data_IF_974749783694
#
_entry.id   IF_974749783694
#
_cell.length_a   1.000
_cell.length_b   1.000
_cell.length_c   1.000
_cell.angle_alpha   90.00
_cell.angle_beta   90.00
_cell.angle_gamma   90.00
#
_symmetry.space_group_name_H-M   'P 1'
#
loop_
_entity.id
_entity.type
_entity.pdbx_description
1 polymer ?
#
# COMPACT_ATOMS: atom_id res chain seq x y z
N UNK A 1 22.65 -11.92 -33.78
CA UNK A 1 21.61 -12.71 -33.16
C UNK A 1 22.31 -13.61 -32.66
N UNK A 2 22.07 -13.42 -31.37
CA UNK A 2 22.17 -13.78 -29.82
C UNK A 2 21.47 -15.12 -29.34
N UNK A 3 21.85 -16.10 -29.79
CA UNK A 3 21.75 -17.52 -29.44
C UNK A 3 21.09 -17.86 -28.15
N UNK A 4 19.99 -17.89 -27.91
CA UNK A 4 20.01 -17.79 -26.44
C UNK A 4 20.40 -19.55 -26.36
N UNK A 5 20.49 -19.92 -25.02
CA UNK A 5 21.33 -20.81 -24.50
C UNK A 5 19.88 -21.78 -23.82
N UNK A 6 19.42 -22.52 -24.48
CA UNK A 6 18.46 -23.13 -23.90
C UNK A 6 19.42 -24.25 -23.01
N UNK A 7 18.63 -23.70 -21.84
CA UNK A 7 18.98 -24.37 -20.48
C UNK A 7 18.88 -26.23 -20.61
N UNK A 8 19.91 -27.35 -20.44
CA UNK A 8 19.53 -28.68 -20.20
C UNK A 8 18.25 -28.84 -19.17
N UNK A 9 17.55 -29.80 -19.89
CA UNK A 9 16.19 -29.79 -19.34
C UNK A 9 16.41 -30.25 -17.53
N UNK A 10 17.00 -31.23 -17.54
CA UNK A 10 17.82 -31.16 -16.20
C UNK A 10 18.06 -30.20 -15.07
N UNK A 11 18.56 -29.33 -15.94
CA UNK A 11 19.12 -28.42 -14.73
C UNK A 11 18.04 -27.59 -14.46
N UNK A 12 16.38 -27.56 -15.21
CA UNK A 12 14.81 -26.58 -15.08
C UNK A 12 14.71 -27.79 -14.14
N UNK A 13 14.44 -28.84 -14.69
CA UNK A 13 13.81 -29.31 -13.35
C UNK A 13 14.48 -29.79 -11.84
N UNK A 14 15.80 -29.94 -11.51
CA UNK A 14 16.06 -29.79 -10.14
C UNK A 14 16.27 -28.26 -9.66
N UNK A 15 16.18 -27.48 -10.22
CA UNK A 15 15.93 -25.55 -10.07
C UNK A 15 14.37 -25.93 -9.44
N UNK A 16 13.51 -26.42 -10.29
CA UNK A 16 12.38 -26.39 -9.55
C UNK A 16 12.06 -27.31 -8.78
N UNK A 17 12.69 -28.50 -8.18
CA UNK A 17 12.35 -29.38 -7.64
C UNK A 17 12.99 -29.02 -5.82
N UNK A 18 14.36 -28.13 -6.23
CA UNK A 18 15.24 -27.62 -5.16
C UNK A 18 14.19 -26.04 -4.52
N UNK A 19 13.44 -25.54 -5.41
CA UNK A 19 12.57 -24.71 -4.82
C UNK A 19 11.20 -25.36 -4.26
N UNK A 20 10.48 -26.30 -4.99
CA UNK A 20 9.07 -26.98 -4.37
C UNK A 20 9.36 -27.48 -3.36
N UNK A 21 10.46 -28.19 -3.12
CA UNK A 21 10.71 -29.07 -1.90
C UNK A 21 10.75 -27.84 -0.60
N UNK A 22 11.23 -26.76 -1.30
CA UNK A 22 10.73 -25.76 0.19
C UNK A 22 9.25 -24.97 0.55
N UNK A 23 8.36 -25.32 -0.22
CA UNK A 23 7.07 -25.06 -0.44
C UNK A 23 6.40 -26.58 0.02
N UNK A 24 5.80 -26.16 1.23
CA UNK A 24 5.16 -26.86 1.68
C UNK A 24 3.92 -26.51 2.21
N UNK A 25 2.84 -27.00 1.41
CA UNK A 25 1.57 -26.57 1.74
C UNK A 25 0.64 -27.59 2.07
N UNK A 26 -0.80 -27.10 3.05
CA UNK A 26 -1.84 -28.18 3.62
C UNK A 26 -3.36 -27.25 3.03
N UNK A 27 -4.45 -28.30 3.05
CA UNK A 27 -5.78 -27.71 2.63
C UNK A 27 -6.80 -28.05 3.88
N UNK A 28 -7.38 -26.94 4.52
CA UNK A 28 -7.91 -27.48 5.88
C UNK A 28 -9.47 -26.94 5.26
N UNK A 29 -10.20 -28.06 5.50
CA UNK A 29 -11.95 -27.16 4.97
C UNK A 29 -12.51 -27.11 6.36
N UNK A 30 -12.75 -26.03 6.90
CA UNK A 30 -13.04 -25.26 8.15
C UNK A 30 -14.35 -24.98 7.83
N UNK A 31 -15.06 -25.11 9.33
CA UNK A 31 -16.49 -24.32 9.53
C UNK A 31 -16.37 -23.06 9.57
N UNK A 32 -17.50 -22.25 8.51
CA UNK A 32 -17.63 -21.25 9.56
C UNK A 32 -17.11 -20.77 10.62
N UNK A 33 -18.15 -21.31 11.32
CA UNK A 33 -17.91 -20.83 12.71
C UNK A 33 -16.30 -20.83 13.33
N UNK A 34 -15.47 -22.02 13.21
CA UNK A 34 -14.19 -22.27 13.07
C UNK A 34 -13.26 -21.13 12.71
N UNK A 35 -13.58 -20.48 11.39
CA UNK A 35 -12.97 -19.89 11.08
C UNK A 35 -13.13 -18.13 12.22
N UNK A 36 -14.38 -18.31 12.52
CA UNK A 36 -14.35 -16.92 12.80
C UNK A 36 -14.16 -16.61 14.58
N UNK A 37 -13.98 -18.24 15.01
CA UNK A 37 -13.23 -18.52 16.33
C UNK A 37 -11.81 -18.34 16.06
N UNK A 38 -11.03 -19.04 15.29
CA UNK A 38 -9.35 -18.68 15.21
C UNK A 38 -9.52 -16.97 14.67
N UNK A 39 -10.53 -16.50 14.16
CA UNK A 39 -10.14 -14.84 13.87
C UNK A 39 -10.18 -14.00 15.30
N UNK A 40 -11.53 -14.11 15.84
CA UNK A 40 -11.58 -13.25 17.08
C UNK A 40 -10.34 -13.71 18.22
N UNK A 41 -10.24 -15.15 18.70
CA UNK A 41 -8.75 -15.79 19.25
C UNK A 41 -7.43 -15.26 18.62
N UNK A 42 -7.18 -14.78 17.71
CA UNK A 42 -6.21 -14.18 16.92
C UNK A 42 -4.65 -15.03 16.30
N UNK A 43 -5.64 -16.63 16.32
CA UNK A 43 -5.10 -17.67 15.84
C UNK A 43 -5.19 -17.76 14.02
N UNK A 44 -5.99 -16.75 13.69
CA UNK A 44 -6.15 -16.51 12.50
C UNK A 44 -5.89 -14.70 12.07
N UNK A 45 -4.74 -14.17 11.74
CA UNK A 45 -4.25 -12.95 12.29
C UNK A 45 -5.14 -12.22 10.88
N UNK A 46 -5.65 -11.39 10.64
CA UNK A 46 -5.87 -10.50 9.49
C UNK A 46 -4.80 -9.38 9.65
N UNK A 47 -3.69 -8.93 9.16
CA UNK A 47 -3.03 -8.14 9.55
C UNK A 47 -3.73 -6.42 9.15
N UNK A 48 -3.26 -5.74 10.44
CA UNK A 48 -3.95 -3.79 10.43
C UNK A 48 -4.01 -3.35 8.80
N UNK A 49 -3.27 -3.73 8.04
CA UNK A 49 -3.44 -2.79 6.89
C UNK A 49 -4.23 -3.40 6.31
N UNK A 50 -4.64 -4.76 6.13
CA UNK A 50 -5.60 -5.69 5.34
C UNK A 50 -6.95 -5.27 5.12
N UNK A 51 -7.28 -4.57 6.10
CA UNK A 51 -8.53 -3.91 6.37
C UNK A 51 -9.33 -3.25 5.76
N UNK A 52 -8.03 -2.20 4.99
CA UNK A 52 -8.43 -1.87 3.72
C UNK A 52 -8.12 -2.16 2.83
N UNK A 53 -8.85 -3.57 2.30
CA UNK A 53 -8.59 -4.54 1.69
C UNK A 53 -10.26 -5.03 1.63
N UNK A 54 -10.76 -4.79 2.57
CA UNK A 54 -11.72 -5.44 2.52
C UNK A 54 -12.90 -3.90 1.63
N UNK A 55 -13.21 -4.43 0.27
CA UNK A 55 -13.48 -3.42 -0.54
C UNK A 55 -15.11 -4.16 -0.73
N UNK A 56 -15.29 -5.16 -0.78
CA UNK A 56 -16.92 -5.38 -1.36
C UNK A 56 -17.70 -4.74 -0.96
N UNK A 57 -18.89 -4.43 -2.35
CA UNK A 57 -19.96 -3.42 -1.51
C UNK A 57 -21.02 -4.76 -0.81
N UNK A 58 -21.35 -4.07 -0.17
CA UNK A 58 -22.94 -5.35 0.47
C UNK A 58 -23.71 -5.98 -0.82
N UNK A 59 -24.29 -5.63 -1.68
CA UNK A 59 -24.10 -6.27 -2.23
C UNK A 59 -23.92 -7.87 -2.97
N UNK A 60 -22.43 -7.81 -2.88
CA UNK A 60 -21.23 -8.60 -3.21
C UNK A 60 -20.85 -9.84 -1.76
N UNK A 61 -20.87 -8.90 -0.65
CA UNK A 61 -21.17 -9.36 0.18
C UNK A 61 -22.38 -10.74 0.68
N UNK A 62 -23.39 -9.98 0.36
CA UNK A 62 -24.76 -10.60 0.46
C UNK A 62 -24.86 -11.85 -0.23
N UNK A 63 -24.33 -11.74 -1.75
CA UNK A 63 -24.33 -12.80 -2.72
C UNK A 63 -23.12 -14.19 -2.08
N UNK A 64 -22.40 -13.46 -1.67
CA UNK A 64 -21.22 -14.45 -0.68
C UNK A 64 -22.19 -15.28 0.35
N UNK A 65 -23.17 -14.55 1.05
CA UNK A 65 -23.79 -15.23 2.13
C UNK A 65 -24.77 -15.89 1.67
N UNK A 66 -25.67 -15.45 0.57
CA UNK A 66 -26.51 -16.52 0.15
C UNK A 66 -26.33 -17.95 -0.69
N UNK A 67 -24.64 -17.70 -1.32
CA UNK A 67 -24.09 -19.09 -2.05
C UNK A 67 -23.12 -19.47 -0.95
N UNK A 68 -23.10 -19.18 0.25
CA UNK A 68 -22.67 -20.40 1.55
C UNK A 68 -24.44 -20.88 2.26
N UNK A 69 -25.31 -20.10 1.94
CA UNK A 69 -26.90 -20.66 2.05
C UNK A 69 -27.34 -21.69 1.18
N UNK A 70 -26.89 -21.77 0.33
CA UNK A 70 -27.11 -22.61 -0.64
C UNK A 70 -26.49 -23.74 -0.70
N UNK A 71 -25.10 -23.78 -0.45
CA UNK A 71 -24.28 -25.04 -0.40
C UNK A 71 -23.28 -24.85 -1.75
N UNK A 72 -23.41 -23.30 -2.85
CA UNK A 72 -22.76 -22.92 -3.77
C UNK A 72 -21.12 -23.30 -3.39
N UNK A 73 -20.08 -23.60 -4.27
CA UNK A 73 -18.69 -23.77 -3.96
C UNK A 73 -18.15 -22.30 -4.07
N UNK A 74 -17.27 -22.00 -2.60
CA UNK A 74 -16.48 -20.34 -2.90
C UNK A 74 -15.06 -20.95 -3.09
N UNK A 75 -15.02 -19.72 -3.80
CA UNK A 75 -12.99 -19.76 -3.55
C UNK A 75 -12.64 -19.80 -2.29
N UNK A 76 -11.00 -20.60 -2.09
CA UNK A 76 -10.68 -20.92 -1.06
C UNK A 76 -10.09 -19.55 -0.27
N UNK A 77 -9.93 -19.61 0.92
CA UNK A 77 -8.79 -18.60 1.48
C UNK A 77 -7.75 -18.54 1.61
N UNK A 78 -7.06 -18.08 1.52
CA UNK A 78 -5.14 -18.50 1.50
C UNK A 78 -4.59 -18.10 2.66
N UNK A 79 -3.58 -19.04 3.44
CA UNK A 79 -3.44 -18.02 4.82
C UNK A 79 -1.76 -19.05 5.13
N UNK A 80 -0.88 -18.46 5.84
CA UNK A 80 0.56 -18.97 6.21
C UNK A 80 0.84 -18.86 7.36
N UNK A 81 1.28 -20.11 7.85
CA UNK A 81 2.15 -19.64 9.03
C UNK A 81 2.87 -19.03 9.92
N UNK A 82 2.67 -18.40 10.61
CA UNK A 82 3.40 -17.39 11.27
C UNK A 82 4.74 -18.42 11.75
N UNK A 83 5.97 -17.78 11.76
CA UNK A 83 7.42 -17.97 12.24
C UNK A 83 7.33 -17.85 14.02
N UNK A 84 6.42 -16.74 14.21
CA UNK A 84 7.19 -16.66 15.83
C UNK A 84 6.08 -17.17 16.70
N UNK A 85 4.73 -17.65 16.27
CA UNK A 85 3.58 -18.28 16.58
C UNK A 85 2.74 -19.70 15.71
N UNK A 86 2.13 -20.38 16.66
CA UNK A 86 1.26 -21.43 15.97
C UNK A 86 -0.02 -20.63 15.47
N UNK A 87 -0.03 -19.13 14.79
CA UNK A 87 -1.07 -18.61 14.41
C UNK A 87 -0.98 -18.21 12.71
N UNK A 88 -1.88 -18.22 12.09
CA UNK A 88 -2.25 -17.74 10.55
C UNK A 88 -1.89 -16.73 10.18
N UNK A 89 -1.29 -15.98 9.32
CA UNK A 89 -1.57 -14.69 8.39
C UNK A 89 -2.25 -15.29 7.62
N UNK A 90 -3.57 -14.54 7.19
CA UNK A 90 -4.47 -13.87 5.96
C UNK A 90 -4.07 -13.78 4.79
N UNK A 91 -3.11 -14.30 3.60
CA UNK A 91 -2.87 -13.93 2.52
C UNK A 91 -4.19 -13.49 1.73
N UNK A 92 -4.85 -14.06 1.46
CA UNK A 92 -5.84 -14.18 0.59
C UNK A 92 -7.50 -14.47 1.47
N UNK A 93 -8.61 -13.53 0.88
CA UNK A 93 -9.38 -14.23 1.25
C UNK A 93 -10.08 -13.13 2.54
N UNK A 94 -9.49 -11.88 2.65
CA UNK A 94 -9.90 -10.82 3.38
C UNK A 94 -11.21 -10.78 3.29
N UNK A 95 -11.57 -10.40 2.08
CA UNK A 95 -13.24 -9.99 1.98
C UNK A 95 -13.76 -11.12 2.75
N UNK A 96 -13.91 -12.22 2.40
CA UNK A 96 -14.75 -13.17 2.78
C UNK A 96 -14.83 -13.06 4.23
N UNK A 97 -13.69 -13.20 4.90
CA UNK A 97 -13.62 -13.61 6.45
C UNK A 97 -14.59 -12.73 7.31
N UNK A 98 -14.15 -11.21 6.22
CA UNK A 98 -14.94 -9.78 6.64
C UNK A 98 -16.26 -10.01 6.82
N UNK A 99 -16.84 -10.19 5.78
CA UNK A 99 -18.45 -10.61 5.18
C UNK A 99 -18.73 -11.75 5.78
N UNK A 100 -17.82 -12.75 6.49
CA UNK A 100 -18.96 -13.93 7.47
C UNK A 100 -18.82 -12.96 8.77
N UNK A 101 -17.88 -12.47 9.39
CA UNK A 101 -17.81 -11.38 10.64
C UNK A 101 -18.57 -10.24 10.45
N UNK A 102 -19.26 -9.65 9.52
CA UNK A 102 -19.63 -8.62 9.32
C UNK A 102 -21.33 -8.66 9.50
N UNK A 103 -21.73 -10.19 8.63
CA UNK A 103 -22.75 -10.70 8.95
C UNK A 103 -23.21 -11.52 10.83
N UNK A 104 -22.46 -12.27 10.90
CA UNK A 104 -22.08 -13.14 12.11
C UNK A 104 -22.70 -11.99 13.46
N UNK A 105 -21.16 -11.78 13.93
CA UNK A 105 -20.63 -11.03 14.71
C UNK A 105 -20.92 -9.57 14.70
N UNK A 106 -21.06 -8.97 13.72
CA UNK A 106 -20.82 -7.34 13.55
C UNK A 106 -19.38 -7.04 12.82
N UNK A 107 -18.72 -5.96 12.08
CA UNK A 107 -17.47 -5.22 11.91
C UNK A 107 -16.42 -5.54 13.36
N UNK A 108 -15.16 -5.72 13.03
CA UNK A 108 -14.56 -6.58 14.09
C UNK A 108 -14.10 -4.74 14.93
N UNK A 109 -14.22 -3.32 14.27
CA UNK A 109 -13.81 -2.47 14.99
C UNK A 109 -15.58 -1.94 15.21
N UNK A 110 -16.55 -2.55 14.63
CA UNK A 110 -17.65 -1.63 15.16
C UNK A 110 -18.55 -2.61 14.94
N UNK A 111 -18.31 -3.77 15.92
CA UNK A 111 -19.62 -4.95 16.31
C UNK A 111 -21.09 -4.72 16.11
N UNK A 112 -21.45 -3.15 16.39
CA UNK A 112 -22.51 -2.64 16.23
C UNK A 112 -23.47 -3.05 14.59
N UNK A 113 -22.42 -2.49 13.94
CA UNK A 113 -22.20 -2.84 12.21
C UNK A 113 -22.85 -4.15 12.00
N UNK A 114 -24.05 -4.75 11.82
CA UNK A 114 -24.34 -5.95 10.98
C UNK A 114 -24.87 -5.71 9.54
N UNK A 115 -24.46 -6.58 8.51
CA UNK A 115 -25.01 -6.72 7.55
C UNK A 115 -25.93 -7.05 7.28
N UNK A 116 -26.97 -6.48 6.65
CA UNK A 116 -28.23 -6.42 5.85
C UNK A 116 -28.01 -7.14 4.88
N UNK A 117 -28.03 -8.18 4.39
CA UNK A 117 -28.45 -8.67 3.03
C UNK A 117 -29.14 -7.60 1.94
N UNK A 118 -28.60 -7.82 1.12
CA UNK A 118 -29.01 -7.17 -0.48
C UNK A 118 -28.60 -7.73 -1.81
N UNK A 119 -29.07 -7.55 -3.03
CA UNK A 119 -29.21 -7.57 -3.87
C UNK A 119 -28.79 -9.26 -4.12
N UNK A 120 -29.78 -9.99 -3.25
CA UNK A 120 -29.27 -11.60 -3.03
C UNK A 120 -30.30 -12.02 -3.89
N UNK A 121 -29.78 -12.45 -5.93
CA UNK A 121 -30.57 -13.13 -7.08
C UNK A 121 -31.35 -14.59 -7.12
N UNK A 122 -30.60 -15.08 -6.40
CA UNK A 122 -30.69 -16.04 -6.84
C UNK A 122 -32.26 -16.82 -5.33
N UNK A 123 -32.01 -16.10 -4.52
CA UNK A 123 -33.44 -15.82 -3.25
C UNK A 123 -33.25 -14.85 -2.97
N UNK A 124 -34.35 -13.88 -3.62
CA UNK A 124 -34.45 -12.43 -3.43
C UNK A 124 -35.26 -12.45 -2.24
N UNK A 125 -35.81 -13.51 -1.63
CA UNK A 125 -37.00 -13.57 0.04
C UNK A 125 -35.49 -13.36 1.22
N UNK A 126 -34.05 -13.46 0.89
CA UNK A 126 -33.28 -13.01 1.67
C UNK A 126 -33.12 -11.88 1.75
N UNK A 127 -33.01 -10.41 0.68
CA UNK A 127 -32.79 -9.88 1.19
C UNK A 127 -33.94 -9.09 2.48
N UNK A 128 -33.10 -7.62 2.62
CA UNK A 128 -33.13 -7.39 3.90
C UNK A 128 -33.21 -8.54 4.95
N UNK A 129 -32.56 -9.47 5.70
CA UNK A 129 -32.46 -10.36 6.48
C UNK A 129 -31.07 -9.54 7.52
N UNK A 130 -31.09 -10.06 8.37
CA UNK A 130 -29.74 -9.91 9.30
C UNK A 130 -29.99 -11.66 9.52
N UNK A 131 -28.25 -11.80 10.37
CA UNK A 131 -27.92 -12.65 10.87
C UNK A 131 -28.68 -13.61 12.08
N UNK A 132 -29.59 -12.35 12.39
CA UNK A 132 -30.59 -12.45 13.67
C UNK A 132 -32.11 -12.80 13.06
N UNK A 133 -32.30 -12.83 12.28
CA UNK A 133 -34.07 -12.75 11.66
C UNK A 133 -33.86 -14.07 10.85
N UNK A 134 -32.75 -14.57 10.78
CA UNK A 134 -32.62 -16.11 10.16
C UNK A 134 -32.92 -16.94 10.79
N UNK A 135 -33.84 -18.38 10.83
CA UNK A 135 -34.22 -19.29 11.37
C UNK A 135 -33.37 -19.72 11.84
N UNK A 136 -33.65 -20.70 12.87
CA UNK A 136 -32.26 -21.85 13.56
C UNK A 136 -31.34 -22.85 12.53
N UNK A 137 -32.25 -23.39 11.23
CA UNK A 137 -32.10 -24.09 10.67
C UNK A 137 -30.76 -23.59 9.95
N UNK A 138 -31.17 -22.35 9.40
CA UNK A 138 -30.12 -21.56 8.44
C UNK A 138 -29.02 -21.11 8.98
N UNK A 139 -28.98 -20.57 10.07
CA UNK A 139 -27.76 -19.86 10.98
C UNK A 139 -27.07 -21.18 11.30
N UNK A 140 -27.54 -22.53 12.01
CA UNK A 140 -26.79 -23.83 11.88
C UNK A 140 -26.09 -24.00 10.32
N UNK A 141 -26.83 -23.87 9.41
CA UNK A 141 -26.10 -24.29 8.30
C UNK A 141 -25.32 -23.14 7.87
N UNK A 142 -25.38 -21.62 7.79
CA UNK A 142 -24.08 -20.97 7.52
C UNK A 142 -23.19 -21.25 8.26
N UNK A 143 -23.13 -21.77 9.54
CA UNK A 143 -22.00 -21.55 10.89
C UNK A 143 -21.00 -23.45 10.49
N UNK A 144 -22.23 -23.77 10.16
CA UNK A 144 -21.24 -25.10 9.13
C UNK A 144 -20.55 -25.60 8.12
N UNK A 145 -21.06 -24.45 7.43
CA UNK A 145 -21.05 -24.35 6.10
C UNK A 145 -18.89 -24.70 5.78
N UNK A 146 -18.61 -25.22 5.31
CA UNK A 146 -17.05 -25.71 5.00
C UNK A 146 -16.32 -24.15 4.01
N UNK A 147 -15.23 -24.18 4.28
CA UNK A 147 -14.72 -23.22 3.62
C UNK A 147 -13.15 -23.85 3.96
N UNK A 148 -12.99 -24.24 2.63
CA UNK A 148 -11.25 -23.99 2.42
C UNK A 148 -10.40 -23.20 2.46
N UNK A 149 -9.31 -23.70 3.01
CA UNK A 149 -8.24 -22.96 3.66
C UNK A 149 -6.93 -23.57 2.96
N UNK A 150 -5.76 -22.78 2.18
CA UNK A 150 -5.08 -23.15 1.58
C UNK A 150 -3.69 -22.29 2.65
N UNK A 151 -2.51 -22.93 3.42
CA UNK A 151 -2.42 -22.93 4.15
C UNK A 151 -0.66 -23.15 3.59
N UNK A 152 -0.28 -22.61 3.51
CA UNK A 152 1.27 -22.72 3.28
C UNK A 152 2.76 -22.57 5.08
N UNK A 153 2.90 -23.68 4.72
CA UNK A 153 3.43 -24.00 6.47
C UNK A 153 5.19 -23.35 6.45
N UNK A 154 5.15 -23.15 7.90
CA UNK A 154 6.22 -22.07 8.66
C UNK A 154 7.62 -22.84 8.08
N UNK A 155 8.03 -24.09 7.15
CA UNK A 155 9.06 -24.56 6.98
C UNK A 155 9.81 -23.41 5.77
N UNK A 156 8.39 -22.70 4.95
CA UNK A 156 8.73 -21.70 3.71
C UNK A 156 9.92 -21.00 3.88
N UNK A 157 11.11 -20.82 2.88
CA UNK A 157 11.70 -19.38 2.67
C UNK A 157 10.83 -18.31 2.57
N UNK A 158 11.23 -17.20 4.20
CA UNK A 158 10.15 -16.19 4.43
C UNK A 158 10.14 -15.24 2.85
N UNK A 159 11.09 -15.52 1.33
CA UNK A 159 10.59 -15.02 0.40
C UNK A 159 9.58 -15.51 -0.45
N UNK A 160 9.23 -16.73 -0.26
CA UNK A 160 7.89 -17.54 -0.75
C UNK A 160 6.40 -16.75 -0.60
N UNK A 161 6.48 -16.78 0.90
CA UNK A 161 5.24 -15.54 1.21
C UNK A 161 5.03 -14.42 1.02
N UNK A 162 5.99 -13.31 0.35
CA UNK A 162 6.01 -12.15 -0.63
C UNK A 162 5.61 -12.67 -2.07
N UNK A 163 5.90 -13.81 -2.64
CA UNK A 163 5.93 -14.34 -4.02
C UNK A 163 4.25 -15.02 -4.22
N UNK A 164 3.80 -15.56 -3.27
CA UNK A 164 2.33 -16.04 -2.99
C UNK A 164 1.59 -14.67 -2.51
N UNK A 165 1.52 -14.17 -1.95
CA UNK A 165 0.88 -12.83 -2.27
C UNK A 165 0.46 -12.28 -3.22
N UNK A 166 1.73 -11.42 -4.19
CA UNK A 166 1.99 -11.11 -5.32
C UNK A 166 1.20 -12.13 -6.36
N UNK A 167 1.29 -13.36 -6.18
CA UNK A 167 0.36 -13.83 -7.31
C UNK A 167 -0.81 -14.59 -6.67
N UNK A 168 -1.62 -14.58 -5.72
CA UNK A 168 -2.89 -15.00 -5.60
C UNK A 168 -3.68 -13.49 -5.65
N UNK A 169 -3.33 -12.43 -5.23
CA UNK A 169 -3.76 -11.02 -5.23
C UNK A 169 -3.74 -10.72 -6.59
N UNK A 170 -2.88 -10.82 -7.89
CA UNK A 170 -3.01 -10.28 -8.93
C UNK A 170 -4.15 -10.90 -9.81
N UNK A 171 -4.95 -11.91 -9.44
CA UNK A 171 -5.88 -12.20 -10.29
C UNK A 171 -7.38 -11.72 -9.82
N UNK A 172 -7.64 -11.03 -8.70
CA UNK A 172 -8.90 -10.60 -8.04
C UNK A 172 -9.09 -8.85 -7.47
N UNK A 173 -8.22 -8.02 -8.57
CA UNK A 173 -7.95 -6.62 -8.23
C UNK A 173 -6.71 -6.51 -7.71
N UNK A 174 -5.66 -6.08 -8.31
CA UNK A 174 -4.55 -5.92 -8.19
C UNK A 174 -4.10 -5.06 -7.37
N UNK A 175 -3.25 -5.37 -5.86
CA UNK A 175 -2.69 -4.53 -4.32
C UNK A 175 -1.75 -3.66 -5.25
N UNK A 176 -1.81 -2.71 -4.73
CA UNK A 176 -0.75 -1.73 -4.90
C UNK A 176 0.85 -2.28 -4.80
N UNK A 177 1.87 -1.80 -5.63
CA UNK A 177 3.45 -2.39 -4.86
C UNK A 177 3.30 -2.16 -3.54
N UNK A 178 2.60 -0.99 -3.40
CA UNK A 178 3.33 -0.66 -1.63
C UNK A 178 2.49 -1.41 -1.09
N UNK A 179 1.16 -1.93 -1.09
CA UNK A 179 0.52 -3.04 -0.21
C UNK A 179 1.06 -4.11 -0.25
N UNK A 180 1.90 -4.61 -1.07
CA UNK A 180 2.74 -5.89 -1.45
C UNK A 180 3.78 -5.90 -0.68
N UNK A 181 4.27 -4.51 -0.64
CA UNK A 181 5.72 -4.04 0.39
C UNK A 181 5.19 -4.14 1.57
N UNK A 182 4.42 -3.29 2.17
CA UNK A 182 4.13 -3.41 3.80
C UNK A 182 3.83 -4.96 3.73
N UNK A 183 3.61 -5.90 3.15
CA UNK A 183 2.93 -6.96 3.72
C UNK A 183 4.09 -7.74 3.94
N UNK A 184 4.89 -7.47 2.84
CA UNK A 184 6.37 -8.26 3.04
C UNK A 184 7.16 -7.52 4.29
N UNK A 185 7.50 -6.83 4.03
CA UNK A 185 8.12 -6.17 5.61
C UNK A 185 7.31 -6.73 6.91
N UNK A 186 5.79 -6.73 7.03
CA UNK A 186 5.86 -7.22 8.09
C UNK A 186 5.51 -8.59 8.33
N UNK A 187 5.70 -9.75 7.31
CA UNK A 187 5.54 -10.97 7.46
C UNK A 187 6.96 -11.59 7.85
N UNK A 188 8.07 -10.35 7.94
CA UNK A 188 9.39 -10.04 7.64
C UNK A 188 9.75 -10.06 9.32
N UNK A 189 8.34 -9.12 9.88
CA UNK A 189 8.59 -8.41 11.40
C UNK A 189 9.57 -7.23 11.24
N UNK A 190 9.19 -6.26 9.77
CA UNK A 190 10.15 -5.87 9.76
C UNK A 190 9.02 -4.44 10.20
N UNK A 191 9.78 -2.92 11.20
CA UNK A 191 9.45 -2.03 11.50
C UNK A 191 9.32 -0.80 10.96
N UNK A 192 10.39 -0.85 9.63
CA UNK A 192 10.42 0.36 8.95
C UNK A 192 9.48 0.89 8.08
N UNK A 193 8.51 0.18 7.60
CA UNK A 193 7.14 0.71 6.64
C UNK A 193 6.37 1.42 8.07
N UNK A 194 5.85 0.56 8.98
CA UNK A 194 5.17 0.93 9.94
C UNK A 194 5.78 2.68 10.29
N UNK A 195 7.45 2.61 10.61
CA UNK A 195 7.70 3.87 11.39
C UNK A 195 7.46 4.95 9.99
N UNK A 196 7.63 4.87 8.59
CA UNK A 196 7.74 5.23 7.69
C UNK A 196 5.79 6.38 7.88
N UNK A 197 5.20 5.13 7.61
CA UNK A 197 3.51 5.34 7.62
C UNK A 197 3.14 6.15 8.61
N UNK A 198 3.81 6.26 9.88
CA UNK A 198 3.76 6.97 11.02
C UNK A 198 4.16 8.55 11.03
N UNK A 199 5.53 8.61 10.59
CA UNK A 199 5.83 9.87 10.02
C UNK A 199 5.12 10.47 9.01
N UNK A 200 4.45 10.15 8.09
CA UNK A 200 3.30 10.38 6.85
C UNK A 200 2.23 10.12 7.18
N UNK A 201 1.52 10.78 8.59
CA UNK A 201 0.34 10.98 9.41
C UNK A 201 0.50 12.46 9.57
N UNK A 202 1.75 13.01 9.77
CA UNK A 202 1.79 15.14 9.65
C UNK A 202 0.57 16.00 9.42
N UNK A 203 0.53 16.63 9.66
CA UNK A 203 -0.45 17.64 9.29
C UNK A 203 0.18 18.11 8.08
N UNK A 204 1.27 18.68 8.19
CA UNK A 204 1.48 19.24 6.68
C UNK A 204 1.30 18.40 5.30
N UNK A 205 1.90 17.41 5.76
CA UNK A 205 2.53 16.41 4.52
C UNK A 205 0.97 16.23 3.98
N UNK A 206 -0.25 16.00 4.92
CA UNK A 206 -1.57 15.82 4.63
C UNK A 206 -1.92 16.59 3.82
N UNK A 207 -1.92 18.15 4.23
CA UNK A 207 -2.28 19.33 3.47
C UNK A 207 -1.49 19.42 2.37
N UNK A 208 -0.26 19.53 1.88
CA UNK A 208 0.41 19.07 0.86
C UNK A 208 0.14 18.13 -0.47
N UNK A 209 -0.28 16.98 0.36
CA UNK A 209 -0.99 16.00 -0.79
C UNK A 209 -2.50 15.89 -0.42
N UNK A 210 -3.34 16.81 -0.52
CA UNK A 210 -4.59 17.17 -0.48
C UNK A 210 -5.60 16.55 -1.47
N UNK A 211 -4.57 16.89 -2.90
CA UNK A 211 -5.05 16.37 -4.21
C UNK A 211 -5.01 15.18 -4.55
N UNK A 212 -4.47 14.15 -3.75
CA UNK A 212 -4.41 12.83 -3.97
C UNK A 212 -5.70 12.07 -3.99
N UNK A 213 -6.41 11.65 -4.94
CA UNK A 213 -7.88 11.29 -4.93
C UNK A 213 -8.10 9.80 -4.03
N UNK A 214 -9.40 9.96 -3.43
CA UNK A 214 -9.63 9.19 -2.33
C UNK A 214 -9.32 7.48 -2.41
N UNK A 215 -9.89 7.35 -3.92
CA UNK A 215 -9.15 6.09 -4.20
C UNK A 215 -8.04 5.07 -3.98
N UNK A 216 -7.22 6.42 -4.31
CA UNK A 216 -5.71 6.38 -4.33
C UNK A 216 -5.12 6.25 -2.55
N UNK A 217 -5.74 6.94 -2.15
CA UNK A 217 -5.61 7.55 -0.31
C UNK A 217 -6.07 5.56 0.45
N UNK A 218 -7.14 5.69 0.03
CA UNK A 218 -7.47 3.93 0.21
C UNK A 218 -6.76 2.88 -0.15
N UNK A 219 -5.89 2.92 -1.08
CA UNK A 219 -4.58 1.79 -1.65
C UNK A 219 -3.34 2.46 -0.85
N UNK A 220 -3.29 3.22 0.50
CA UNK A 220 -1.94 4.02 0.99
C UNK A 220 -0.99 4.00 -0.06
N UNK A 221 -1.74 5.22 -0.67
CA UNK A 221 -0.82 6.03 -1.71
C UNK A 221 -0.07 7.43 -0.58
N UNK A 222 -0.90 7.97 0.46
CA UNK A 222 0.25 8.75 1.20
C UNK A 222 1.18 7.83 1.85
N UNK A 223 0.89 6.39 2.18
CA UNK A 223 2.31 5.85 2.92
C UNK A 223 3.20 5.67 1.42
N UNK A 224 2.91 5.22 0.51
CA UNK A 224 4.08 5.30 -0.90
C UNK A 224 4.66 6.72 -0.65
N UNK A 225 3.97 8.05 -0.80
CA UNK A 225 4.69 8.92 -0.91
C UNK A 225 5.73 9.44 0.31
N UNK A 226 5.30 8.79 1.71
CA UNK A 226 5.88 8.73 2.55
C UNK A 226 7.16 8.27 2.51
N UNK A 227 7.52 7.25 2.01
CA UNK A 227 8.40 6.03 1.25
C UNK A 227 9.14 6.60 0.59
N UNK A 228 8.36 7.09 -0.61
CA UNK A 228 9.28 8.02 -1.72
C UNK A 228 10.18 9.08 -1.53
N UNK A 229 9.80 9.70 -0.14
CA UNK A 229 10.47 11.11 0.09
C UNK A 229 11.73 10.57 1.12
N UNK A 230 11.83 9.53 1.65
CA UNK A 230 13.27 8.78 1.93
C UNK A 230 14.09 8.32 1.09
N UNK A 231 13.28 7.46 0.76
CA UNK A 231 14.14 6.22 -0.92
C UNK A 231 14.91 7.39 -1.85
N UNK A 232 14.28 8.22 -1.72
CA UNK A 232 14.97 9.24 -2.72
C UNK A 232 16.03 10.09 -2.05
N UNK A 233 15.76 10.68 -0.62
CA UNK A 233 16.75 11.51 0.33
C UNK A 233 17.81 10.50 0.49
N UNK A 234 18.07 9.36 0.45
CA UNK A 234 18.90 8.22 1.10
C UNK A 234 19.60 7.48 -0.39
N UNK A 235 18.86 7.91 -1.61
CA UNK A 235 19.96 6.17 -2.60
C UNK A 235 19.55 7.21 -3.59
N UNK A 236 18.94 8.63 -3.99
CA UNK A 236 18.47 9.22 -5.24
C UNK A 236 19.27 9.08 -6.22
N UNK A 237 20.71 9.09 -5.81
CA UNK A 237 22.06 8.70 -6.95
C UNK A 237 21.80 7.13 -7.83
N UNK A 238 20.98 6.15 -7.23
CA UNK A 238 21.01 5.01 -7.15
C UNK A 238 19.72 4.31 -7.87
N UNK A 239 18.81 5.24 -8.53
CA UNK A 239 17.44 5.09 -8.66
C UNK A 239 18.08 4.63 -10.10
N UNK A 240 17.32 4.10 -10.90
CA UNK A 240 17.81 3.64 -12.20
C UNK A 240 16.71 3.71 -13.37
N UNK A 241 15.38 4.49 -12.65
CA UNK A 241 14.37 4.47 -13.51
C UNK A 241 12.79 3.69 -13.59
N UNK A 242 13.52 2.65 -13.04
CA UNK A 242 11.87 1.67 -12.30
C UNK A 242 12.11 2.31 -10.45
N UNK A 243 10.56 2.35 -10.26
CA UNK A 243 10.56 3.20 -8.97
C UNK A 243 9.94 2.01 -8.11
N UNK A 244 9.09 1.05 -8.35
CA UNK A 244 8.22 -0.51 -8.04
C UNK A 244 9.92 -0.65 -6.98
N UNK A 245 10.82 -1.47 -7.93
CA UNK A 245 12.04 -2.17 -7.56
C UNK A 245 13.05 -0.77 -6.52
N UNK A 246 13.46 0.26 -7.19
CA UNK A 246 13.74 0.96 -6.35
C UNK A 246 13.07 1.38 -4.75
N UNK A 247 11.99 0.87 -4.93
CA UNK A 247 11.43 1.04 -3.31
C UNK A 247 11.40 0.12 -2.25
N UNK A 248 11.68 -0.97 -3.21
CA UNK A 248 12.03 -2.73 -2.94
C UNK A 248 13.05 -2.16 -2.42
N UNK A 249 14.10 -2.35 -3.27
CA UNK A 249 15.34 -2.55 -2.93
C UNK A 249 15.50 -1.97 -1.31
N UNK A 250 15.39 -0.68 -1.77
CA UNK A 250 15.31 0.55 -0.41
C UNK A 250 15.14 -0.06 1.12
N UNK A 251 13.50 -0.69 1.27
CA UNK A 251 13.42 -0.89 2.02
C UNK A 251 13.85 -2.06 2.56
N UNK A 252 14.35 -3.33 1.82
CA UNK A 252 15.10 -4.12 1.66
C UNK A 252 16.22 -3.65 2.48
N UNK A 253 16.87 -3.12 1.80
CA UNK A 253 18.52 -2.32 2.39
C UNK A 253 18.16 -2.00 4.13
N UNK A 254 17.01 -1.50 4.39
CA UNK A 254 16.66 -0.46 5.64
C UNK A 254 16.42 -1.90 6.30
N UNK A 255 15.46 -2.63 6.31
CA UNK A 255 15.22 -4.20 7.39
C UNK A 255 16.28 -4.91 7.60
N UNK A 256 16.91 -5.12 6.67
CA UNK A 256 18.59 -6.09 6.44
C UNK A 256 19.66 -5.09 7.79
N UNK A 257 19.58 -3.75 8.01
CA UNK A 257 20.49 -3.51 8.57
C UNK A 257 21.77 -2.99 7.43
N UNK A 258 21.85 -2.75 6.50
CA UNK A 258 22.51 -2.48 5.57
C UNK A 258 22.62 -1.11 5.30
N UNK A 259 21.67 -0.67 5.50
CA UNK A 259 21.64 0.71 5.50
C UNK A 259 20.87 1.39 6.61
N UNK A 260 21.75 2.18 7.37
CA UNK A 260 21.59 2.75 8.75
C UNK A 260 20.53 3.98 8.04
N UNK A 261 19.08 3.79 8.76
CA UNK A 261 17.73 5.18 9.18
C UNK A 261 17.98 5.47 10.28
N UNK A 262 18.88 7.32 10.32
CA UNK A 262 18.62 7.80 11.47
C UNK A 262 17.41 8.31 11.56
N UNK A 263 16.52 7.71 12.41
CA UNK A 263 14.73 7.94 12.93
C UNK A 263 14.45 9.34 13.30
N UNK A 264 15.60 10.14 13.79
CA UNK A 264 15.23 11.18 14.70
C UNK A 264 15.43 12.65 13.52
N UNK A 265 16.75 12.06 12.51
CA UNK A 265 17.50 12.91 11.99
C UNK A 265 16.23 13.11 10.80
N UNK A 266 15.82 11.77 9.96
CA UNK A 266 15.05 11.73 8.78
C UNK A 266 13.55 11.91 9.09
N UNK A 267 12.59 12.21 10.35
CA UNK A 267 11.91 12.56 10.49
C UNK A 267 11.89 14.56 10.75
N UNK A 268 12.79 14.67 11.30
CA UNK A 268 13.13 15.78 11.63
C UNK A 268 13.05 16.71 10.31
N UNK A 269 13.81 16.47 9.18
CA UNK A 269 14.41 16.78 8.03
C UNK A 269 12.93 16.47 6.90
N UNK A 270 11.89 15.37 7.07
CA UNK A 270 10.60 15.31 6.64
C UNK A 270 9.49 16.50 6.91
N UNK A 271 9.36 16.89 8.54
CA UNK A 271 8.99 17.40 9.30
C UNK A 271 9.25 19.01 8.49
N UNK A 272 10.38 19.63 8.85
CA UNK A 272 10.98 20.73 8.38
C UNK A 272 10.53 21.04 6.59
N UNK A 273 10.98 19.93 5.57
CA UNK A 273 10.36 20.19 4.31
C UNK A 273 8.73 20.25 3.78
N UNK A 274 8.23 19.22 4.57
CA UNK A 274 6.54 19.54 4.75
C UNK A 274 5.73 20.82 5.31
N UNK A 275 6.73 21.46 6.27
CA UNK A 275 5.79 22.48 6.63
C UNK A 275 6.49 23.63 6.07
N UNK A 276 7.79 23.83 5.30
CA UNK A 276 7.92 25.02 4.47
C UNK A 276 6.95 24.65 3.13
N UNK A 277 6.96 23.34 2.63
CA UNK A 277 5.42 23.14 1.02
C UNK A 277 4.38 23.98 1.77
N UNK A 278 4.12 23.29 3.11
CA UNK A 278 2.54 24.28 3.89
C UNK A 278 2.39 25.79 3.59
N UNK A 279 3.63 26.50 3.97
CA UNK A 279 3.52 27.15 4.06
C UNK A 279 3.90 28.15 2.97
N UNK A 280 4.34 27.87 1.96
CA UNK A 280 4.98 28.47 0.86
C UNK A 280 3.50 28.39 -0.26
N UNK A 281 3.00 26.75 -0.88
CA UNK A 281 2.28 26.36 -1.61
C UNK A 281 1.26 25.41 -0.84
N UNK A 282 0.80 25.39 0.52
CA UNK A 282 -0.09 24.53 1.02
C UNK A 282 -0.02 23.09 0.16
N UNK A 283 -1.58 23.09 0.05
CA UNK A 283 -2.51 22.20 -0.74
C UNK A 283 -1.74 21.98 -2.27
N UNK A 284 -1.58 23.28 -2.94
CA UNK A 284 -1.15 23.04 -4.52
C UNK A 284 0.75 22.79 -4.45
N UNK A 285 1.18 22.20 -3.47
CA UNK A 285 2.54 22.08 -3.68
C UNK A 285 2.64 20.85 -4.71
N UNK A 286 1.94 20.16 -4.75
CA UNK A 286 2.06 18.96 -6.07
C UNK A 286 1.20 19.53 -7.20
N UNK A 287 0.31 20.26 -7.53
CA UNK A 287 -0.68 20.63 -8.48
C UNK A 287 0.24 21.64 -9.89
N UNK A 288 -0.91 21.44 -10.68
CA UNK A 288 -0.09 22.06 -12.00
C UNK A 288 -0.37 23.40 -11.24
N UNK A 289 0.44 24.61 -12.04
CA UNK A 289 0.22 25.76 -12.21
C UNK A 289 -0.17 25.98 -13.96
N UNK A 290 -1.53 26.77 -14.14
CA UNK A 290 -1.65 26.87 -15.66
C UNK A 290 -1.02 28.58 -15.86
N UNK A 291 -1.14 28.71 -17.05
CA UNK A 291 -0.65 29.74 -17.82
C UNK A 291 -1.05 31.37 -16.95
N UNK A 292 -2.08 31.24 -16.63
CA UNK A 292 -2.80 32.48 -16.30
C UNK A 292 -2.54 32.36 -14.55
N UNK A 293 -2.03 31.67 -14.06
CA UNK A 293 -1.24 31.90 -12.69
C UNK A 293 -2.29 30.61 -11.46
N UNK A 294 -3.00 30.02 -11.73
CA UNK A 294 -4.29 29.60 -11.08
C UNK A 294 -3.45 28.47 -10.92
N UNK A 295 -3.78 27.27 -10.07
CA UNK A 295 -3.41 25.80 -9.80
C UNK A 295 -4.54 25.13 -10.39
N UNK A 296 -4.00 24.13 -10.50
CA UNK A 296 -4.72 22.56 -10.75
C UNK A 296 -5.58 22.11 -9.18
N UNK A 297 -6.45 21.08 -9.25
CA UNK A 297 -7.11 20.40 -8.61
C UNK A 297 -6.60 18.60 -8.31
N UNK A 298 -5.42 18.48 -8.98
CA UNK A 298 -5.32 17.17 -9.85
C UNK A 298 -3.66 17.07 -9.02
N UNK A 299 -3.40 15.87 -7.81
CA UNK A 299 -1.96 15.74 -7.90
C UNK A 299 -1.35 15.15 -8.83
N UNK A 300 -0.11 15.48 -9.14
CA UNK A 300 1.21 15.45 -10.34
C UNK A 300 1.92 14.74 -9.63
N UNK A 301 2.06 13.63 -9.90
CA UNK A 301 3.15 12.70 -9.75
C UNK A 301 4.61 12.58 -9.82
N UNK A 302 4.88 13.10 -11.08
CA UNK A 302 6.29 13.97 -11.24
C UNK A 302 6.64 15.14 -10.50
N UNK A 303 5.58 16.47 -9.85
CA UNK A 303 6.36 17.14 -9.07
C UNK A 303 6.78 16.62 -7.98
N UNK A 304 6.39 15.51 -7.56
CA UNK A 304 6.54 14.82 -5.82
C UNK A 304 8.02 15.07 -5.37
N UNK A 305 8.72 14.14 -6.56
CA UNK A 305 10.62 14.40 -5.61
C UNK A 305 11.63 15.72 -6.14
N UNK A 306 10.90 16.17 -7.42
CA UNK A 306 11.52 17.36 -7.68
C UNK A 306 11.93 18.13 -6.72
N UNK A 307 10.51 18.95 -6.10
CA UNK A 307 10.04 19.51 -4.97
C UNK A 307 10.36 19.05 -4.03
N UNK A 308 10.10 18.38 -3.33
CA UNK A 308 10.88 17.60 -1.83
C UNK A 308 11.70 17.69 -2.46
N UNK A 309 12.83 17.03 -2.84
CA UNK A 309 14.32 16.45 -2.69
C UNK A 309 15.06 18.35 -3.28
N UNK A 310 14.27 18.88 -4.12
CA UNK A 310 15.13 19.98 -4.24
C UNK A 310 15.21 21.16 -3.37
N UNK A 311 13.96 21.47 -2.44
CA UNK A 311 14.75 22.02 -1.29
C UNK A 311 15.66 21.54 -0.44
N UNK A 312 16.34 20.50 -0.08
CA UNK A 312 16.97 19.63 0.87
C UNK A 312 18.10 20.37 1.08
N UNK A 313 19.09 21.35 0.05
CA UNK A 313 20.08 22.14 0.44
C UNK A 313 19.83 23.04 0.62
N UNK A 314 18.63 23.63 1.06
CA UNK A 314 18.47 24.84 1.91
C UNK A 314 17.92 24.55 2.76
N UNK A 315 17.16 23.45 3.33
CA UNK A 315 17.04 23.33 4.55
C UNK A 315 17.55 23.53 5.75
N UNK A 316 19.07 23.81 5.83
CA UNK A 316 19.67 23.69 6.80
C UNK A 316 19.51 25.46 7.28
N UNK A 317 19.74 26.41 6.48
CA UNK A 317 19.79 27.72 6.48
C UNK A 317 18.76 28.09 6.50
N UNK A 318 17.19 27.95 6.36
CA UNK A 318 15.63 28.56 7.09
C UNK A 318 15.75 28.50 7.87
N UNK A 319 15.16 30.06 7.82
CA UNK A 319 13.89 29.89 9.22
C UNK A 319 12.59 30.27 8.96
N UNK A 320 11.65 29.26 9.29
CA UNK A 320 10.67 29.62 8.79
C UNK A 320 9.52 30.29 9.59
N UNK A 321 10.27 30.87 10.60
CA UNK A 321 9.63 32.13 11.43
C UNK A 321 9.36 33.37 10.74
N UNK A 322 10.77 33.50 9.68
CA UNK A 322 11.07 34.54 8.69
C UNK A 322 9.89 34.57 7.81
N UNK A 323 9.23 35.55 7.51
CA UNK A 323 8.00 35.83 6.63
C UNK A 323 8.91 35.72 5.02
N UNK A 324 9.72 36.79 5.12
CA UNK A 324 10.57 37.54 4.10
C UNK A 324 10.97 36.08 2.96
N UNK A 325 11.46 34.98 4.01
CA UNK A 325 12.48 33.78 3.77
C UNK A 325 11.27 33.24 2.79
N UNK A 326 10.15 32.89 3.47
CA UNK A 326 8.97 31.85 3.05
C UNK A 326 8.23 32.47 1.82
N UNK A 327 8.09 34.07 1.69
CA UNK A 327 7.94 34.77 0.06
C UNK A 327 9.30 34.44 -0.61
N UNK A 328 9.92 34.57 -0.17
CA UNK A 328 11.56 34.06 -1.52
C UNK A 328 10.83 32.56 -2.25
N UNK A 329 10.87 31.83 -1.35
CA UNK A 329 10.69 30.55 -1.06
C UNK A 329 9.40 30.15 -2.52
N UNK A 330 8.29 30.81 -1.72
CA UNK A 330 6.70 30.61 -2.24
C UNK A 330 7.21 30.92 -3.61
N UNK A 331 7.96 32.30 -4.49
CA UNK A 331 8.25 32.67 -5.45
C UNK A 331 8.51 31.97 -6.46
N UNK A 332 10.00 31.29 -5.53
CA UNK A 332 11.24 30.27 -6.45
C UNK A 332 10.22 29.39 -6.75
N UNK A 333 9.57 28.65 -6.00
CA UNK A 333 8.77 27.45 -6.21
C UNK A 333 7.70 27.33 -7.11
N UNK A 334 7.10 29.09 -7.19
CA UNK A 334 6.16 29.38 -8.67
C UNK A 334 6.56 29.58 -9.38
N UNK A 335 8.05 29.87 -9.66
CA UNK A 335 8.88 30.20 -10.99
C UNK A 335 9.27 28.67 -11.38
N UNK A 336 9.22 27.94 -10.17
CA UNK A 336 10.00 26.39 -10.90
C UNK A 336 8.82 25.79 -11.67
N UNK A 337 7.62 25.70 -10.87
CA UNK A 337 6.19 25.16 -11.92
C UNK A 337 5.90 25.74 -12.80
N UNK A 338 6.62 26.99 -13.17
CA UNK A 338 6.02 27.60 -14.52
C UNK A 338 7.52 27.17 -15.51
N UNK A 339 8.13 26.37 -15.20
CA UNK A 339 9.62 25.66 -16.14
C UNK A 339 9.00 25.01 -17.37
N UNK A 340 9.27 24.79 -18.52
CA UNK A 340 8.57 23.82 -19.55
C UNK A 340 8.07 22.24 -19.13
N UNK A 341 9.23 21.91 -18.16
CA UNK A 341 9.14 20.35 -18.14
C UNK A 341 7.99 20.35 -16.63
N UNK A 342 7.52 21.12 -15.94
CA UNK A 342 6.30 21.31 -14.49
C UNK A 342 4.96 21.50 -15.30
N UNK A 343 4.82 22.24 -16.32
CA UNK A 343 3.57 22.31 -17.20
C UNK A 343 2.54 21.71 -18.09
N UNK A 344 3.27 19.80 -17.58
CA UNK A 344 2.49 18.79 -18.08
C UNK A 344 2.97 17.71 -17.43
N UNK A 345 2.18 16.90 -17.29
CA UNK A 345 2.35 15.44 -16.26
C UNK A 345 2.95 14.66 -17.38
N UNK A 346 3.80 14.03 -16.40
CA UNK A 346 4.51 13.11 -17.40
C UNK A 346 3.95 11.84 -17.78
N UNK A 347 3.37 10.91 -18.96
CA UNK A 347 2.84 10.13 -19.38
C UNK A 347 2.77 8.83 -18.33
N UNK A 348 4.20 8.78 -18.32
CA UNK A 348 4.24 7.53 -17.06
C UNK A 348 5.37 7.96 -16.60
N UNK A 349 5.03 8.56 -15.25
CA UNK A 349 5.77 9.00 -14.17
C UNK A 349 6.40 8.23 -13.02
N UNK A 350 5.82 6.65 -13.09
CA UNK A 350 6.33 5.90 -12.25
C UNK A 350 7.50 4.79 -13.18
N UNK A 351 8.02 5.68 -14.09
CA UNK A 351 8.82 4.53 -15.41
C UNK A 351 9.83 6.07 -15.53
N UNK A 352 9.72 7.12 -14.81
CA UNK A 352 11.03 8.46 -15.18
C UNK A 352 11.77 7.78 -15.38
N UNK A 353 12.87 7.99 -16.59
CA UNK A 353 14.15 8.25 -16.55
C UNK A 353 15.58 8.90 -15.40
N UNK A 354 16.10 8.60 -14.63
CA UNK A 354 16.90 8.47 -13.71
C UNK A 354 17.18 10.61 -14.33
N UNK A 355 17.92 10.28 -15.10
CA UNK A 355 18.38 11.43 -15.67
C UNK A 355 17.48 12.96 -15.94
N UNK A 356 15.77 12.01 -16.43
CA UNK A 356 15.14 13.16 -16.22
C UNK A 356 14.80 13.66 -14.76
N UNK A 357 14.79 12.70 -13.91
CA UNK A 357 14.49 13.40 -12.37
C UNK A 357 15.32 14.64 -12.63
N UNK A 358 16.70 13.60 -12.51
CA UNK A 358 18.01 14.95 -11.64
C UNK A 358 17.66 15.89 -12.33
N UNK A 359 17.24 16.32 -13.91
CA UNK A 359 17.56 17.84 -14.17
C UNK A 359 15.85 18.40 -14.07
N UNK A 360 14.74 17.54 -13.23
CA UNK A 360 14.01 18.36 -12.65
C UNK A 360 14.52 18.50 -11.15
N UNK A 361 14.70 17.57 -10.52
CA UNK A 361 15.09 18.15 -9.16
C UNK A 361 16.72 19.57 -9.33
N UNK A 362 17.08 19.69 -10.23
CA UNK A 362 18.39 20.25 -10.54
C UNK A 362 17.75 21.75 -10.80
N UNK A 363 16.41 21.76 -11.58
CA UNK A 363 16.00 22.81 -12.04
C UNK A 363 15.12 23.45 -10.36
N UNK A 364 14.67 22.49 -9.69
CA UNK A 364 14.31 23.22 -8.93
C UNK A 364 15.06 23.82 -7.58
N UNK A 365 16.21 23.64 -7.62
CA UNK A 365 17.34 23.57 -6.87
C UNK A 365 17.90 25.28 -7.01
N UNK A 366 17.57 25.17 -8.64
CA UNK A 366 18.49 26.85 -9.42
C UNK A 366 17.39 27.49 -8.98
N UNK A 367 16.37 27.32 -9.47
CA UNK A 367 15.01 28.28 -9.36
C UNK A 367 15.40 29.08 -8.01
N UNK A 368 15.24 28.44 -6.86
CA UNK A 368 15.50 28.66 -5.54
C UNK A 368 16.95 29.39 -5.25
N UNK A 369 17.91 29.00 -5.58
CA UNK A 369 19.32 29.44 -5.56
C UNK A 369 19.38 31.01 -5.97
N UNK A 370 18.25 31.06 -7.48
CA UNK A 370 18.32 32.34 -7.81
C UNK A 370 17.72 33.40 -7.05
N UNK A 371 16.60 33.19 -6.27
CA UNK A 371 16.01 33.74 -5.81
C UNK A 371 16.67 34.18 -3.89
N UNK A 372 17.25 33.88 -3.59
CA UNK A 372 18.44 33.55 -2.09
C UNK A 372 19.97 34.26 -2.67
N UNK A 373 20.30 34.46 -4.01
CA UNK A 373 21.52 34.88 -4.66
C UNK A 373 21.33 36.58 -4.06
N UNK A 374 19.86 37.03 -4.67
CA UNK A 374 19.78 38.54 -4.70
C UNK A 374 18.88 38.94 -3.08
#
# INVERSE_FOLDING_TARGET
MSKGKRLPHDDLDRAIEARSIAIRSRQLDLPVERLLEMFRDGRLVVEPGYRQLFRWSSGRESRFIESLLLGLPVPPLAAVELIASSAYALVDGVNRLFTLAHFIDGLPDDPTKKLRLIDCDIVPRLNQSTFESLGDDLKHRLRCAPIRVDVIEKASDPHIHYHLFKRLNSALGTPSEHELRECANRLLGGTFLPLVAAIGRQAEFSMCTLHVGEERRLRRYDAELALRYFAFRNLRFEYRGDRADFLSEYVEAVTDGKLPFDEARERALFSKTFLLLASTLGENAFTLLNMQGAFGFHFVDDHFEPFTQGLQPFLAGIDLTDSLQIDRFRSALIAAKRLPMFRRPVSRPYLMPADSLRVRIDAVEREIAQHFAG
#
